data_IF_991995947009
#
_entry.id   IF_991995947009
#
_cell.length_a   1.000
_cell.length_b   1.000
_cell.length_c   1.000
_cell.angle_alpha   90.00
_cell.angle_beta   90.00
_cell.angle_gamma   90.00
#
_symmetry.space_group_name_H-M   'P 1'
#
loop_
_entity.id
_entity.type
_entity.pdbx_description
1 polymer ?
2 non-polymer ?
3 non-polymer ?
4 non-polymer ?
5 water ?
#
# COMPACT_ATOMS: atom_id res chain seq x y z
N UNK A 1 -0.25 -9.51 -14.22
CA UNK A 1 -0.99 -9.11 -12.99
C UNK A 1 -0.56 -9.98 -11.81
N UNK A 2 -0.54 -9.42 -10.61
CA UNK A 2 -0.11 -10.20 -9.46
C UNK A 2 -1.24 -10.75 -8.61
N UNK A 3 -1.14 -12.04 -8.28
CA UNK A 3 -2.17 -12.70 -7.48
C UNK A 3 -1.64 -13.15 -6.12
N UNK A 4 -2.57 -13.38 -5.20
CA UNK A 4 -2.25 -13.87 -3.87
C UNK A 4 -3.47 -14.61 -3.33
N UNK A 5 -3.26 -15.85 -2.89
CA UNK A 5 -4.36 -16.63 -2.36
C UNK A 5 -4.20 -16.85 -0.85
N UNK A 6 -5.21 -16.49 -0.07
CA UNK A 6 -5.13 -16.66 1.38
C UNK A 6 -5.25 -18.10 1.82
N UNK A 7 -5.88 -18.93 1.00
CA UNK A 7 -6.00 -20.34 1.34
C UNK A 7 -4.63 -21.00 1.21
N UNK A 8 -4.11 -21.52 2.30
CA UNK A 8 -2.81 -22.16 2.25
C UNK A 8 -1.68 -21.15 2.29
N UNK A 9 -2.01 -19.88 2.51
CA UNK A 9 -0.99 -18.84 2.58
C UNK A 9 -0.17 -18.94 3.88
N UNK A 10 1.12 -18.70 3.75
CA UNK A 10 2.03 -18.74 4.88
C UNK A 10 3.00 -17.58 4.62
N UNK A 11 3.89 -17.27 5.58
CA UNK A 11 4.84 -16.16 5.40
C UNK A 11 5.60 -16.19 4.06
N UNK A 12 5.92 -17.39 3.60
CA UNK A 12 6.65 -17.54 2.35
C UNK A 12 5.90 -17.05 1.11
N UNK A 13 4.68 -17.54 0.89
CA UNK A 13 3.91 -17.13 -0.29
C UNK A 13 3.50 -15.66 -0.23
N UNK A 14 3.27 -15.16 0.98
CA UNK A 14 2.92 -13.76 1.10
C UNK A 14 4.12 -12.93 0.67
N UNK A 15 5.30 -13.39 1.09
CA UNK A 15 6.53 -12.71 0.74
C UNK A 15 6.68 -12.72 -0.76
N UNK A 16 6.37 -13.86 -1.36
CA UNK A 16 6.47 -13.98 -2.81
C UNK A 16 5.50 -13.07 -3.53
N UNK A 17 4.29 -12.96 -3.00
CA UNK A 17 3.27 -12.11 -3.59
C UNK A 17 3.73 -10.65 -3.51
N UNK A 18 4.27 -10.29 -2.36
CA UNK A 18 4.76 -8.94 -2.15
C UNK A 18 5.94 -8.67 -3.05
N UNK A 19 6.77 -9.69 -3.30
CA UNK A 19 7.89 -9.49 -4.19
C UNK A 19 7.38 -9.24 -5.60
N UNK A 20 6.38 -10.04 -5.98
CA UNK A 20 5.75 -9.96 -7.30
C UNK A 20 5.21 -8.55 -7.49
N UNK A 21 4.50 -8.08 -6.48
CA UNK A 21 3.93 -6.73 -6.49
C UNK A 21 4.98 -5.64 -6.77
N UNK A 22 6.16 -5.78 -6.16
CA UNK A 22 7.24 -4.81 -6.35
C UNK A 22 7.77 -4.91 -7.77
N UNK A 23 7.91 -6.15 -8.24
CA UNK A 23 8.40 -6.40 -9.58
C UNK A 23 7.49 -5.88 -10.67
N UNK A 24 6.20 -5.80 -10.37
CA UNK A 24 5.23 -5.34 -11.36
C UNK A 24 5.22 -3.83 -11.58
N UNK A 25 5.84 -3.10 -10.67
CA UNK A 25 5.87 -1.66 -10.75
C UNK A 25 7.08 -1.24 -11.58
N UNK A 26 6.84 -0.59 -12.73
CA UNK A 26 7.93 -0.15 -13.61
C UNK A 26 8.75 1.00 -13.05
N UNK A 27 10.01 1.02 -13.45
CA UNK A 27 10.97 2.06 -13.03
C UNK A 27 12.14 2.03 -13.99
N UNK A 28 12.68 3.21 -14.29
CA UNK A 28 13.84 3.31 -15.18
C UNK A 28 15.15 3.36 -14.37
N UNK A 29 15.25 4.32 -13.45
CA UNK A 29 16.47 4.40 -12.66
C UNK A 29 16.24 4.01 -11.19
N UNK A 30 17.34 3.67 -10.55
CA UNK A 30 17.36 3.32 -9.15
C UNK A 30 18.13 4.40 -8.44
N UNK A 31 17.74 4.71 -7.22
CA UNK A 31 18.43 5.74 -6.48
C UNK A 31 18.98 5.06 -5.24
N UNK A 32 20.31 5.06 -5.12
CA UNK A 32 20.96 4.39 -4.00
C UNK A 32 20.47 2.95 -3.91
N UNK A 33 20.29 2.37 -5.10
CA UNK A 33 19.86 1.00 -5.27
C UNK A 33 18.38 0.71 -5.01
N UNK A 34 17.56 1.75 -4.82
CA UNK A 34 16.14 1.54 -4.60
C UNK A 34 15.33 1.94 -5.82
N UNK A 35 14.52 1.02 -6.37
CA UNK A 35 13.73 1.33 -7.55
C UNK A 35 13.02 2.67 -7.42
N UNK A 36 13.15 3.53 -8.43
CA UNK A 36 12.47 4.81 -8.41
C UNK A 36 11.21 4.72 -9.25
N UNK A 37 10.08 5.11 -8.67
CA UNK A 37 8.81 5.06 -9.40
C UNK A 37 8.71 6.21 -10.39
N UNK A 38 8.15 5.91 -11.56
CA UNK A 38 7.98 6.88 -12.64
C UNK A 38 7.18 8.10 -12.19
N UNK A 39 7.44 9.28 -12.78
CA UNK A 39 6.75 10.52 -12.43
C UNK A 39 5.28 10.39 -12.81
N UNK A 40 5.09 9.77 -13.97
CA UNK A 40 3.76 9.59 -14.50
C UNK A 40 3.76 8.53 -15.59
N UNK A 41 2.58 8.01 -15.89
CA UNK A 41 2.39 6.99 -16.94
C UNK A 41 1.03 7.24 -17.57
N UNK A 42 0.97 7.36 -18.89
CA UNK A 42 -0.32 7.59 -19.53
C UNK A 42 -0.95 6.28 -20.01
N UNK A 43 -2.28 6.25 -19.96
CA UNK A 43 -3.03 5.09 -20.41
C UNK A 43 -3.40 4.14 -19.30
N UNK A 44 -3.81 2.94 -19.70
CA UNK A 44 -4.20 1.89 -18.79
C UNK A 44 -2.96 1.24 -18.19
N UNK A 45 -1.79 1.59 -18.70
CA UNK A 45 -0.59 0.99 -18.16
C UNK A 45 -0.22 1.62 -16.83
N UNK A 46 -0.92 2.69 -16.49
CA UNK A 46 -0.68 3.38 -15.24
C UNK A 46 -1.27 2.58 -14.07
N UNK A 47 -2.03 1.54 -14.39
CA UNK A 47 -2.69 0.75 -13.35
C UNK A 47 -2.29 -0.74 -13.34
N UNK A 48 -2.10 -1.25 -12.13
CA UNK A 48 -1.76 -2.66 -11.91
C UNK A 48 -2.93 -3.36 -11.24
N UNK A 49 -3.29 -4.54 -11.72
CA UNK A 49 -4.44 -5.25 -11.14
C UNK A 49 -4.04 -6.45 -10.28
N UNK A 50 -4.46 -6.44 -9.01
CA UNK A 50 -4.17 -7.52 -8.08
C UNK A 50 -5.36 -8.46 -7.89
N UNK A 51 -5.22 -9.72 -8.25
CA UNK A 51 -6.31 -10.65 -8.01
C UNK A 51 -6.13 -11.20 -6.60
N UNK A 52 -7.13 -11.00 -5.74
CA UNK A 52 -7.03 -11.48 -4.38
C UNK A 52 -8.10 -12.52 -4.08
N UNK A 53 -7.66 -13.68 -3.63
CA UNK A 53 -8.59 -14.76 -3.31
C UNK A 53 -8.67 -14.96 -1.81
N UNK A 54 -9.87 -14.91 -1.25
CA UNK A 54 -9.99 -15.13 0.19
C UNK A 54 -9.94 -16.63 0.41
N UNK A 55 -9.92 -17.04 1.66
CA UNK A 55 -9.82 -18.44 1.99
C UNK A 55 -10.84 -19.32 1.28
N UNK A 56 -12.07 -18.84 1.08
CA UNK A 56 -13.03 -19.72 0.43
C UNK A 56 -12.89 -19.74 -1.07
N UNK A 57 -12.00 -18.90 -1.59
CA UNK A 57 -11.80 -18.86 -3.02
C UNK A 57 -12.44 -17.67 -3.71
N UNK A 58 -13.19 -16.84 -3.00
CA UNK A 58 -13.79 -15.69 -3.67
C UNK A 58 -12.74 -14.63 -3.94
N UNK A 59 -12.90 -13.90 -5.04
CA UNK A 59 -11.92 -12.92 -5.46
C UNK A 59 -12.46 -11.50 -5.72
N UNK A 60 -11.56 -10.54 -5.58
CA UNK A 60 -11.81 -9.15 -5.86
C UNK A 60 -10.53 -8.78 -6.61
N UNK A 61 -10.62 -7.85 -7.53
CA UNK A 61 -9.45 -7.44 -8.26
C UNK A 61 -9.21 -5.99 -7.90
N UNK A 62 -8.02 -5.67 -7.43
CA UNK A 62 -7.74 -4.30 -7.02
C UNK A 62 -6.84 -3.54 -7.96
N UNK A 63 -7.22 -2.29 -8.26
CA UNK A 63 -6.47 -1.45 -9.21
C UNK A 63 -5.51 -0.52 -8.47
N UNK A 64 -4.24 -0.58 -8.85
CA UNK A 64 -3.23 0.23 -8.22
C UNK A 64 -2.48 1.14 -9.19
N UNK A 65 -2.36 2.41 -8.83
CA UNK A 65 -1.61 3.36 -9.63
C UNK A 65 -0.13 2.97 -9.43
N UNK A 66 0.52 2.57 -10.51
CA UNK A 66 1.90 2.13 -10.46
C UNK A 66 2.93 3.21 -10.22
N UNK A 67 2.49 4.47 -10.19
CA UNK A 67 3.44 5.56 -9.96
C UNK A 67 3.50 5.97 -8.49
N UNK A 68 2.60 5.44 -7.66
CA UNK A 68 2.58 5.77 -6.23
C UNK A 68 2.07 4.65 -5.32
N UNK A 69 1.55 3.60 -5.94
CA UNK A 69 1.03 2.42 -5.25
C UNK A 69 -0.28 2.67 -4.51
N UNK A 70 -0.97 3.72 -4.89
CA UNK A 70 -2.24 4.04 -4.26
C UNK A 70 -3.35 3.19 -4.86
N UNK A 71 -4.16 2.57 -4.00
CA UNK A 71 -5.29 1.80 -4.50
C UNK A 71 -6.31 2.81 -5.03
N UNK A 72 -6.86 2.57 -6.22
CA UNK A 72 -7.84 3.52 -6.79
C UNK A 72 -9.27 3.03 -6.64
N UNK A 73 -9.42 1.71 -6.62
CA UNK A 73 -10.73 1.10 -6.48
C UNK A 73 -10.56 -0.39 -6.68
N UNK A 74 -11.66 -1.12 -6.78
CA UNK A 74 -11.58 -2.55 -6.96
C UNK A 74 -12.86 -3.05 -7.59
N UNK A 75 -12.90 -4.34 -7.91
CA UNK A 75 -14.07 -4.95 -8.53
C UNK A 75 -14.52 -6.18 -7.74
N UNK A 76 -15.81 -6.25 -7.41
CA UNK A 76 -16.39 -7.37 -6.66
C UNK A 76 -17.52 -7.98 -7.48
N UNK A 77 -17.23 -9.14 -8.08
CA UNK A 77 -18.16 -9.85 -8.95
C UNK A 77 -18.42 -8.94 -10.15
N UNK A 78 -19.56 -8.28 -10.17
CA UNK A 78 -19.83 -7.38 -11.28
C UNK A 78 -19.97 -5.92 -10.89
N UNK A 79 -19.70 -5.58 -9.64
CA UNK A 79 -19.78 -4.18 -9.23
C UNK A 79 -18.37 -3.65 -9.07
N UNK A 80 -18.19 -2.37 -9.37
CA UNK A 80 -16.88 -1.77 -9.22
C UNK A 80 -17.00 -0.65 -8.20
N UNK A 81 -15.95 -0.45 -7.43
CA UNK A 81 -15.95 0.58 -6.40
C UNK A 81 -14.68 1.41 -6.52
N UNK A 82 -14.83 2.73 -6.50
CA UNK A 82 -13.69 3.62 -6.59
C UNK A 82 -13.81 4.67 -5.51
N UNK A 83 -12.68 5.17 -5.02
CA UNK A 83 -12.68 6.20 -4.00
C UNK A 83 -13.27 7.48 -4.55
N UNK A 84 -13.65 8.39 -3.67
CA UNK A 84 -14.21 9.65 -4.13
C UNK A 84 -13.11 10.70 -4.19
N UNK A 85 -12.30 10.61 -5.24
CA UNK A 85 -11.20 11.53 -5.49
C UNK A 85 -10.90 11.50 -7.00
N UNK A 86 -10.32 12.58 -7.57
CA UNK A 86 -9.99 12.69 -9.01
C UNK A 86 -9.16 11.55 -9.61
N UNK A 87 -8.08 11.17 -8.95
CA UNK A 87 -7.23 10.08 -9.42
C UNK A 87 -8.05 8.84 -9.74
N UNK A 88 -8.84 8.38 -8.76
CA UNK A 88 -9.68 7.20 -8.92
C UNK A 88 -10.68 7.44 -10.02
N UNK A 89 -11.18 8.67 -10.08
CA UNK A 89 -12.15 9.03 -11.11
C UNK A 89 -11.52 8.72 -12.46
N UNK A 90 -10.34 9.26 -12.68
CA UNK A 90 -9.63 9.02 -13.92
C UNK A 90 -9.50 7.51 -14.16
N UNK A 91 -8.98 6.83 -13.14
CA UNK A 91 -8.76 5.39 -13.18
C UNK A 91 -9.94 4.56 -13.65
N UNK A 92 -11.16 4.98 -13.30
CA UNK A 92 -12.35 4.26 -13.68
C UNK A 92 -12.59 4.26 -15.18
N UNK A 93 -11.81 5.07 -15.89
CA UNK A 93 -11.91 5.15 -17.34
C UNK A 93 -11.09 4.05 -18.02
N UNK A 94 -10.27 3.35 -17.23
CA UNK A 94 -9.42 2.32 -17.77
C UNK A 94 -9.61 0.92 -17.19
N UNK A 95 -10.09 0.81 -15.97
CA UNK A 95 -10.30 -0.52 -15.44
C UNK A 95 -11.74 -0.77 -15.04
N UNK A 96 -12.09 -2.05 -15.03
CA UNK A 96 -13.42 -2.50 -14.68
C UNK A 96 -14.49 -1.83 -15.52
N UNK A 97 -14.17 -1.60 -16.79
CA UNK A 97 -15.12 -0.98 -17.71
C UNK A 97 -16.34 -1.90 -17.92
N UNK A 98 -16.09 -3.20 -17.96
CA UNK A 98 -17.12 -4.20 -18.17
C UNK A 98 -17.97 -4.52 -16.94
N UNK A 99 -17.75 -3.78 -15.86
CA UNK A 99 -18.52 -3.99 -14.64
C UNK A 99 -19.96 -3.60 -14.90
N UNK A 100 -20.89 -4.45 -14.47
CA UNK A 100 -22.30 -4.16 -14.69
C UNK A 100 -22.83 -2.90 -14.04
N UNK A 101 -22.08 -2.34 -13.10
CA UNK A 101 -22.50 -1.12 -12.41
C UNK A 101 -21.29 -0.66 -11.59
N UNK A 102 -21.14 0.65 -11.46
CA UNK A 102 -20.03 1.23 -10.73
C UNK A 102 -20.53 2.07 -9.57
N UNK A 103 -19.92 1.88 -8.40
CA UNK A 103 -20.26 2.62 -7.20
C UNK A 103 -19.04 3.42 -6.78
N UNK A 104 -19.26 4.63 -6.31
CA UNK A 104 -18.18 5.48 -5.83
C UNK A 104 -18.41 5.53 -4.32
N UNK A 105 -17.36 5.31 -3.53
CA UNK A 105 -17.51 5.32 -2.08
C UNK A 105 -17.61 6.75 -1.58
N UNK A 106 -18.24 6.95 -0.42
CA UNK A 106 -18.40 8.28 0.16
C UNK A 106 -17.17 8.86 0.87
N UNK A 107 -15.98 8.52 0.38
CA UNK A 107 -14.74 9.02 0.95
C UNK A 107 -13.59 8.89 -0.02
N UNK A 108 -12.55 9.69 0.17
CA UNK A 108 -11.36 9.60 -0.66
C UNK A 108 -10.51 8.46 -0.08
N UNK A 109 -9.35 8.22 -0.65
CA UNK A 109 -8.54 7.11 -0.16
C UNK A 109 -7.44 7.45 0.81
N UNK A 110 -7.40 8.64 1.40
CA UNK A 110 -6.30 8.90 2.34
C UNK A 110 -6.65 8.44 3.74
N UNK A 111 -5.67 7.95 4.47
CA UNK A 111 -5.86 7.47 5.83
C UNK A 111 -6.74 8.33 6.72
N UNK A 112 -6.55 9.65 6.62
CA UNK A 112 -7.33 10.57 7.42
C UNK A 112 -8.83 10.36 7.21
N UNK A 113 -9.24 10.35 5.95
CA UNK A 113 -10.66 10.18 5.62
C UNK A 113 -11.19 8.77 5.86
N UNK A 114 -10.34 7.76 5.66
CA UNK A 114 -10.73 6.36 5.86
C UNK A 114 -10.94 6.02 7.32
N UNK A 115 -10.15 6.66 8.18
CA UNK A 115 -10.22 6.46 9.62
C UNK A 115 -11.49 7.07 10.18
N UNK A 116 -11.96 8.14 9.54
CA UNK A 116 -13.19 8.80 9.96
C UNK A 116 -14.40 7.94 9.61
N UNK A 117 -14.43 7.52 8.34
CA UNK A 117 -15.49 6.68 7.79
C UNK A 117 -15.58 5.35 8.54
N UNK A 118 -14.43 4.86 8.98
CA UNK A 118 -14.33 3.60 9.71
C UNK A 118 -14.60 3.81 11.20
N UNK A 119 -14.58 5.07 11.63
CA UNK A 119 -14.83 5.41 13.01
C UNK A 119 -13.73 5.01 13.99
N UNK A 120 -12.51 4.83 13.50
CA UNK A 120 -11.41 4.45 14.37
C UNK A 120 -10.04 4.59 13.69
N UNK A 121 -9.00 4.99 14.45
CA UNK A 121 -7.69 5.12 13.83
C UNK A 121 -7.11 3.74 13.52
N UNK A 122 -6.24 3.64 12.53
CA UNK A 122 -5.66 2.34 12.21
C UNK A 122 -4.77 1.84 13.32
N UNK A 123 -4.49 2.68 14.31
CA UNK A 123 -3.67 2.25 15.44
C UNK A 123 -4.42 1.17 16.22
N UNK A 124 -5.74 1.19 16.10
CA UNK A 124 -6.61 0.26 16.78
C UNK A 124 -7.29 -0.75 15.86
N UNK A 125 -6.76 -0.94 14.66
CA UNK A 125 -7.34 -1.91 13.73
C UNK A 125 -6.33 -3.04 13.53
N UNK A 126 -6.62 -4.22 14.06
CA UNK A 126 -5.66 -5.31 13.87
C UNK A 126 -5.46 -5.66 12.41
N UNK A 127 -4.21 -5.84 12.00
CA UNK A 127 -3.90 -6.22 10.64
C UNK A 127 -3.21 -7.58 10.66
N UNK A 128 -3.05 -8.16 9.48
CA UNK A 128 -2.41 -9.46 9.41
C UNK A 128 -3.01 -10.19 8.22
N UNK A 129 -2.67 -11.46 8.03
CA UNK A 129 -3.24 -12.19 6.92
C UNK A 129 -4.67 -12.59 7.20
N UNK A 130 -4.98 -12.92 8.46
CA UNK A 130 -6.36 -13.28 8.74
C UNK A 130 -7.24 -12.09 8.49
N UNK A 131 -6.74 -10.93 8.89
CA UNK A 131 -7.42 -9.68 8.73
C UNK A 131 -7.65 -9.36 7.26
N UNK A 132 -6.67 -9.72 6.42
CA UNK A 132 -6.76 -9.48 5.00
C UNK A 132 -7.85 -10.36 4.41
N UNK A 133 -7.94 -11.60 4.90
CA UNK A 133 -8.96 -12.52 4.44
C UNK A 133 -10.36 -11.95 4.74
N UNK A 134 -10.51 -11.31 5.91
CA UNK A 134 -11.77 -10.70 6.28
C UNK A 134 -12.10 -9.53 5.38
N UNK A 135 -11.11 -8.66 5.20
CA UNK A 135 -11.25 -7.48 4.39
C UNK A 135 -11.74 -7.84 3.00
N UNK A 136 -11.16 -8.87 2.42
CA UNK A 136 -11.53 -9.32 1.08
C UNK A 136 -13.01 -9.71 1.08
N UNK A 137 -13.41 -10.45 2.12
CA UNK A 137 -14.79 -10.90 2.28
C UNK A 137 -15.72 -9.72 2.44
N UNK A 138 -15.28 -8.72 3.20
CA UNK A 138 -16.08 -7.54 3.47
C UNK A 138 -16.39 -6.76 2.21
N UNK A 139 -15.37 -6.55 1.40
CA UNK A 139 -15.53 -5.78 0.16
C UNK A 139 -16.42 -6.45 -0.88
N UNK A 140 -16.66 -7.75 -0.77
CA UNK A 140 -17.53 -8.43 -1.73
C UNK A 140 -18.97 -7.95 -1.58
N UNK A 141 -19.40 -7.81 -0.33
CA UNK A 141 -20.77 -7.39 -0.03
C UNK A 141 -20.77 -6.00 0.59
N UNK A 142 -20.95 -5.01 -0.26
CA UNK A 142 -20.99 -3.59 0.08
C UNK A 142 -21.55 -3.20 1.47
N UNK A 143 -20.85 -2.26 2.09
CA UNK A 143 -21.12 -1.67 3.40
C UNK A 143 -20.01 -0.62 3.54
N UNK A 144 -20.29 0.64 3.18
CA UNK A 144 -19.24 1.66 3.22
C UNK A 144 -18.50 1.86 4.54
N UNK A 145 -19.15 1.55 5.65
CA UNK A 145 -18.48 1.72 6.92
C UNK A 145 -17.51 0.57 7.12
N UNK A 146 -18.00 -0.63 6.87
CA UNK A 146 -17.18 -1.81 7.00
C UNK A 146 -16.02 -1.76 6.01
N UNK A 147 -16.30 -1.37 4.76
CA UNK A 147 -15.28 -1.30 3.73
C UNK A 147 -14.14 -0.35 4.08
N UNK A 148 -14.46 0.75 4.75
CA UNK A 148 -13.47 1.73 5.16
C UNK A 148 -12.39 1.05 5.99
N UNK A 149 -12.83 0.28 6.99
CA UNK A 149 -11.88 -0.42 7.84
C UNK A 149 -11.21 -1.52 7.07
N UNK A 150 -11.93 -2.15 6.15
CA UNK A 150 -11.35 -3.22 5.34
C UNK A 150 -10.27 -2.70 4.41
N UNK A 151 -10.47 -1.50 3.90
CA UNK A 151 -9.54 -0.87 2.99
C UNK A 151 -8.27 -0.43 3.70
N UNK A 152 -8.41 -0.06 4.98
CA UNK A 152 -7.26 0.35 5.78
C UNK A 152 -6.39 -0.87 6.01
N UNK A 153 -7.02 -2.04 6.01
CA UNK A 153 -6.29 -3.26 6.19
C UNK A 153 -5.62 -3.60 4.87
N UNK A 154 -6.41 -3.61 3.80
CA UNK A 154 -5.91 -3.94 2.47
C UNK A 154 -4.73 -3.06 2.05
N UNK A 155 -4.84 -1.74 2.27
CA UNK A 155 -3.77 -0.83 1.90
C UNK A 155 -2.45 -1.12 2.62
N UNK A 156 -2.54 -1.47 3.90
CA UNK A 156 -1.38 -1.76 4.71
C UNK A 156 -0.77 -3.14 4.50
N UNK A 157 -1.60 -4.15 4.27
CA UNK A 157 -1.08 -5.50 4.06
C UNK A 157 -0.65 -5.69 2.61
N UNK A 158 -0.88 -4.65 1.82
CA UNK A 158 -0.56 -4.66 0.40
C UNK A 158 0.45 -3.57 -0.04
N UNK A 159 0.00 -2.32 -0.16
CA UNK A 159 0.84 -1.20 -0.60
C UNK A 159 2.00 -0.87 0.34
N UNK A 160 1.69 -0.71 1.63
CA UNK A 160 2.68 -0.40 2.64
C UNK A 160 3.70 -1.52 2.83
N UNK A 161 3.28 -2.76 2.57
CA UNK A 161 4.19 -3.90 2.70
C UNK A 161 5.19 -3.89 1.56
N UNK A 162 4.71 -3.57 0.37
CA UNK A 162 5.56 -3.52 -0.79
C UNK A 162 6.59 -2.40 -0.64
N UNK A 163 6.15 -1.27 -0.08
CA UNK A 163 7.02 -0.11 0.13
C UNK A 163 8.08 -0.30 1.21
N UNK A 164 7.73 -1.01 2.28
CA UNK A 164 8.67 -1.23 3.38
C UNK A 164 8.81 -2.71 3.70
N UNK A 165 10.06 -3.16 3.81
CA UNK A 165 10.30 -4.56 4.15
C UNK A 165 9.88 -4.81 5.61
N UNK A 166 10.08 -3.81 6.46
CA UNK A 166 9.71 -3.93 7.87
C UNK A 166 8.24 -4.30 7.96
N UNK A 167 7.40 -3.55 7.24
CA UNK A 167 5.98 -3.80 7.25
C UNK A 167 5.64 -5.17 6.68
N UNK A 168 6.41 -5.61 5.70
CA UNK A 168 6.17 -6.92 5.10
C UNK A 168 6.40 -8.01 6.16
N UNK A 169 7.42 -7.78 6.97
CA UNK A 169 7.80 -8.67 8.04
C UNK A 169 6.83 -8.62 9.19
N UNK A 170 6.23 -7.44 9.40
CA UNK A 170 5.24 -7.25 10.45
C UNK A 170 4.05 -8.11 10.12
N UNK A 171 3.74 -8.15 8.83
CA UNK A 171 2.62 -8.92 8.34
C UNK A 171 2.90 -10.39 8.40
N UNK A 172 4.13 -10.79 8.10
CA UNK A 172 4.47 -12.20 8.16
C UNK A 172 4.36 -12.74 9.58
N UNK A 173 4.67 -11.90 10.58
CA UNK A 173 4.56 -12.30 11.98
C UNK A 173 3.08 -12.46 12.38
N UNK A 174 2.23 -11.72 11.69
CA UNK A 174 0.80 -11.73 11.94
C UNK A 174 0.11 -12.60 10.90
N UNK A 175 0.77 -13.70 10.52
CA UNK A 175 0.22 -14.59 9.50
C UNK A 175 -0.92 -15.47 9.98
N UNK A 176 -0.97 -15.74 11.29
CA UNK A 176 -2.01 -16.57 11.86
C UNK A 176 -2.70 -15.88 13.04
N UNK A 177 -2.27 -14.65 13.32
CA UNK A 177 -2.83 -13.86 14.39
C UNK A 177 -2.71 -12.37 14.10
N UNK A 178 -3.85 -11.70 13.91
CA UNK A 178 -3.85 -10.27 13.66
C UNK A 178 -3.35 -9.54 14.88
N UNK A 179 -2.85 -8.33 14.67
CA UNK A 179 -2.35 -7.52 15.76
C UNK A 179 -2.28 -6.10 15.24
N UNK A 180 -2.60 -5.13 16.07
CA UNK A 180 -2.52 -3.76 15.62
C UNK A 180 -1.09 -3.45 15.22
N UNK A 181 -0.92 -2.55 14.25
CA UNK A 181 0.45 -2.21 13.84
C UNK A 181 1.22 -1.47 14.91
N UNK A 182 2.53 -1.72 14.95
CA UNK A 182 3.39 -1.03 15.89
C UNK A 182 3.38 0.44 15.42
N UNK A 183 3.72 1.36 16.31
CA UNK A 183 3.70 2.75 15.89
C UNK A 183 4.86 3.05 14.95
N UNK A 184 5.77 2.10 14.85
CA UNK A 184 6.90 2.26 13.94
C UNK A 184 6.33 2.09 12.55
N UNK A 185 5.41 1.15 12.42
CA UNK A 185 4.73 0.91 11.17
C UNK A 185 3.93 2.13 10.76
N UNK A 186 3.27 2.76 11.71
CA UNK A 186 2.50 3.96 11.41
C UNK A 186 3.45 5.08 11.02
N UNK A 187 4.55 5.16 11.77
CA UNK A 187 5.60 6.15 11.55
C UNK A 187 6.10 6.11 10.11
N UNK A 188 6.33 4.90 9.60
CA UNK A 188 6.79 4.70 8.23
C UNK A 188 5.72 5.06 7.22
N UNK A 189 4.54 4.47 7.36
CA UNK A 189 3.46 4.75 6.43
C UNK A 189 3.28 6.25 6.24
N UNK A 190 3.45 6.99 7.32
CA UNK A 190 3.31 8.45 7.26
C UNK A 190 4.58 9.18 6.77
N UNK A 191 5.70 8.46 6.67
CA UNK A 191 6.94 9.08 6.22
C UNK A 191 7.40 8.66 4.83
N UNK A 192 6.60 7.86 4.13
CA UNK A 192 7.01 7.40 2.80
C UNK A 192 7.37 8.53 1.84
N UNK A 193 6.54 9.57 1.83
CA UNK A 193 6.75 10.74 0.98
C UNK A 193 8.01 11.48 1.37
N UNK A 194 8.11 11.80 2.66
CA UNK A 194 9.27 12.51 3.18
C UNK A 194 10.57 11.80 2.90
N UNK A 195 10.55 10.47 3.10
CA UNK A 195 11.72 9.64 2.88
C UNK A 195 12.04 9.49 1.40
N UNK A 196 11.01 9.34 0.58
CA UNK A 196 11.23 9.21 -0.84
C UNK A 196 11.90 10.50 -1.34
N UNK A 197 11.47 11.63 -0.80
CA UNK A 197 11.98 12.94 -1.18
C UNK A 197 13.43 13.21 -0.77
N UNK A 198 13.68 13.02 0.52
CA UNK A 198 15.00 13.20 1.11
C UNK A 198 16.03 12.21 0.56
N UNK A 199 15.58 11.03 0.14
CA UNK A 199 16.51 10.07 -0.41
C UNK A 199 16.92 10.54 -1.81
N UNK A 200 16.00 11.16 -2.52
CA UNK A 200 16.34 11.63 -3.84
C UNK A 200 17.20 12.91 -3.77
N UNK A 201 16.89 13.79 -2.81
CA UNK A 201 17.65 15.02 -2.65
C UNK A 201 19.05 14.76 -2.11
N UNK A 202 19.31 13.52 -1.73
CA UNK A 202 20.62 13.16 -1.21
C UNK A 202 21.56 12.80 -2.35
N UNK A 203 20.97 12.41 -3.49
CA UNK A 203 21.73 12.02 -4.67
C UNK A 203 22.76 13.06 -5.09
N UNK A 204 22.49 14.34 -4.83
CA UNK A 204 23.45 15.36 -5.17
C UNK A 204 23.96 16.07 -3.94
N UNK A 205 23.74 15.45 -2.79
CA UNK A 205 24.14 16.03 -1.51
C UNK A 205 24.96 15.03 -0.70
N UNK A 206 25.71 14.18 -1.41
CA UNK A 206 26.56 13.16 -0.79
C UNK A 206 25.83 12.16 0.11
N UNK A 207 24.58 11.82 -0.22
CA UNK A 207 23.80 10.90 0.58
C UNK A 207 23.29 11.41 1.92
N UNK A 208 23.40 12.71 2.13
CA UNK A 208 22.95 13.39 3.35
C UNK A 208 21.59 14.07 3.09
N UNK A 209 20.64 13.95 4.02
CA UNK A 209 19.32 14.54 3.84
C UNK A 209 19.29 16.07 4.03
N UNK A 210 18.60 16.77 3.13
CA UNK A 210 18.51 18.23 3.29
C UNK A 210 17.81 18.47 4.64
N UNK A 211 16.73 17.73 4.86
CA UNK A 211 15.93 17.80 6.08
C UNK A 211 15.83 16.38 6.63
N UNK A 212 16.11 16.17 7.93
CA UNK A 212 16.04 14.83 8.51
C UNK A 212 14.60 14.36 8.69
N UNK A 213 14.40 13.05 8.67
CA UNK A 213 13.07 12.51 8.85
C UNK A 213 12.94 11.83 10.20
N UNK A 214 12.06 12.35 11.05
CA UNK A 214 11.82 11.77 12.37
C UNK A 214 10.82 10.61 12.33
N UNK A 215 11.25 9.46 12.86
CA UNK A 215 10.43 8.24 12.94
C UNK A 215 10.40 7.72 14.38
N UNK A 216 9.84 6.52 14.51
CA UNK A 216 9.74 5.82 15.78
C UNK A 216 10.27 4.41 15.50
N UNK A 217 11.26 3.97 16.25
CA UNK A 217 11.78 2.64 16.00
C UNK A 217 10.97 1.58 16.73
N UNK A 218 11.32 0.33 16.44
CA UNK A 218 10.67 -0.84 17.01
C UNK A 218 10.61 -0.87 18.55
N UNK A 219 11.51 -0.14 19.22
CA UNK A 219 11.49 -0.10 20.69
C UNK A 219 10.49 0.94 21.16
N UNK A 220 10.03 1.75 20.22
CA UNK A 220 9.06 2.80 20.53
C UNK A 220 9.74 4.13 20.76
N UNK A 221 11.03 4.22 20.44
CA UNK A 221 11.79 5.46 20.62
C UNK A 221 11.84 6.35 19.38
N UNK A 222 11.78 7.66 19.62
CA UNK A 222 11.84 8.68 18.58
C UNK A 222 13.24 8.60 17.97
N UNK A 223 13.35 8.66 16.65
CA UNK A 223 14.66 8.54 16.02
C UNK A 223 14.79 9.35 14.74
N UNK A 224 15.93 10.01 14.57
CA UNK A 224 16.19 10.85 13.40
C UNK A 224 16.94 10.14 12.28
N UNK A 225 16.54 10.38 11.05
CA UNK A 225 17.19 9.79 9.89
C UNK A 225 17.82 10.95 9.13
N UNK A 226 19.15 10.99 9.09
CA UNK A 226 19.83 12.07 8.43
C UNK A 226 20.58 11.76 7.10
N UNK A 227 20.90 10.50 6.87
CA UNK A 227 21.73 10.05 5.74
C UNK A 227 21.32 8.67 5.19
N UNK A 228 21.54 8.37 3.91
CA UNK A 228 21.30 7.08 3.34
C UNK A 228 21.98 5.88 3.96
N UNK A 229 22.90 6.02 4.92
CA UNK A 229 23.50 4.80 5.48
C UNK A 229 22.56 4.14 6.47
N UNK A 230 21.58 4.90 6.96
CA UNK A 230 20.60 4.38 7.90
C UNK A 230 19.98 3.07 7.37
N UNK A 231 19.65 2.17 8.28
CA UNK A 231 19.07 0.90 7.87
C UNK A 231 17.72 1.07 7.17
N UNK A 232 17.06 2.19 7.44
CA UNK A 232 15.77 2.48 6.83
C UNK A 232 15.97 2.50 5.32
N UNK A 233 17.05 3.16 4.92
CA UNK A 233 17.38 3.33 3.51
C UNK A 233 18.11 2.15 2.88
N UNK A 234 19.03 1.55 3.64
CA UNK A 234 19.81 0.43 3.12
C UNK A 234 19.02 -0.87 3.15
N UNK A 235 18.18 -1.04 4.18
CA UNK A 235 17.44 -2.29 4.31
C UNK A 235 15.92 -2.19 4.15
N UNK A 236 15.29 -1.18 4.75
CA UNK A 236 13.83 -1.02 4.72
C UNK A 236 13.12 -0.63 3.43
N UNK A 237 13.02 0.67 3.18
CA UNK A 237 12.34 1.19 1.99
C UNK A 237 12.74 0.43 0.69
N UNK A 238 11.72 -0.04 -0.04
CA UNK A 238 11.89 -0.81 -1.27
C UNK A 238 11.42 -0.04 -2.52
N UNK A 239 10.70 1.04 -2.33
CA UNK A 239 10.22 1.82 -3.48
C UNK A 239 10.22 3.30 -3.12
N UNK A 240 10.37 4.15 -4.13
CA UNK A 240 10.41 5.57 -3.88
C UNK A 240 9.42 6.34 -4.74
N UNK A 241 8.68 7.20 -4.07
CA UNK A 241 7.73 8.07 -4.73
C UNK A 241 8.59 9.11 -5.44
N UNK A 242 8.35 9.27 -6.74
CA UNK A 242 9.10 10.23 -7.52
C UNK A 242 8.81 11.66 -7.02
N UNK A 243 9.86 12.43 -6.79
CA UNK A 243 9.71 13.80 -6.28
C UNK A 243 8.83 14.68 -7.17
N UNK A 244 8.59 14.27 -8.41
CA UNK A 244 7.73 15.06 -9.29
C UNK A 244 6.31 15.03 -8.73
N UNK A 245 6.01 13.97 -7.99
CA UNK A 245 4.69 13.82 -7.40
C UNK A 245 4.70 14.21 -5.92
N UNK A 246 5.39 15.30 -5.57
CA UNK A 246 5.44 15.74 -4.18
C UNK A 246 5.34 17.27 -4.06
#
# INVERSE_FOLDING_TARGET
DVSFRLSGADPSSYGMFIKDLRNALPHTEKVYNIPLLLPSVSGAGRYLLMHLFNYDGNTITVAVDVTNVYIMGYLALTTSYFFNEPAADLASQYVFRSARRKITLPYSGNYERLQIAAGKPREKIPIGLPALDTAISTLLHYDSTAAAGALLVLIQTTAEAARFKYIEQQIQERAYRDEVPSSATISLENSWSGLSKQIQLAQGNNGVFRTPTVLVDSKGNRVQITNVTSNVVTSNIQLLLNTKNI
#
